data_IF_798039390098
#
_entry.id   IF_798039390098
#
_cell.length_a   1.000
_cell.length_b   1.000
_cell.length_c   1.000
_cell.angle_alpha   90.00
_cell.angle_beta   90.00
_cell.angle_gamma   90.00
#
_symmetry.space_group_name_H-M   'P 1'
#
loop_
_entity.id
_entity.type
_entity.pdbx_description
1 polymer ?
#
# COMPACT_ATOMS: atom_id res chain seq x y z
N UNK A 1 11.52 -3.20 -9.33
CA UNK A 1 10.66 -2.28 -9.22
C UNK A 1 11.26 -0.79 -9.37
N UNK A 2 11.45 -0.64 -10.87
CA UNK A 2 11.73 0.09 -11.34
C UNK A 2 11.29 0.54 -13.15
N UNK A 3 10.99 1.97 -13.80
CA UNK A 3 10.64 1.96 -15.07
C UNK A 3 12.30 1.49 -15.89
N UNK A 4 11.97 0.67 -16.91
CA UNK A 4 13.05 0.76 -17.94
C UNK A 4 14.05 1.80 -17.76
N UNK A 5 15.22 1.54 -18.16
CA UNK A 5 15.98 3.03 -18.70
C UNK A 5 15.87 3.94 -19.53
N UNK A 6 14.58 3.65 -20.64
CA UNK A 6 14.34 4.07 -21.81
C UNK A 6 12.86 4.86 -21.72
N UNK A 7 12.00 4.08 -20.52
CA UNK A 7 11.41 4.87 -19.73
C UNK A 7 11.38 5.88 -18.66
N UNK A 8 12.61 5.64 -18.34
CA UNK A 8 13.23 6.90 -17.44
C UNK A 8 13.43 8.25 -17.89
N UNK A 9 13.76 8.09 -18.68
CA UNK A 9 14.35 8.68 -19.91
C UNK A 9 13.48 9.90 -20.71
N UNK A 10 12.74 9.04 -20.89
CA UNK A 10 11.18 9.58 -21.51
C UNK A 10 10.67 10.34 -20.19
N UNK A 11 10.29 9.66 -19.22
CA UNK A 11 9.80 10.31 -18.06
C UNK A 11 10.52 11.78 -17.47
N UNK A 12 11.55 11.62 -17.98
CA UNK A 12 12.32 13.07 -16.99
C UNK A 12 12.87 14.15 -18.73
N UNK A 13 12.72 13.64 -19.64
CA UNK A 13 12.31 14.31 -21.36
C UNK A 13 10.73 15.74 -21.39
N UNK A 14 9.69 14.64 -20.64
CA UNK A 14 8.61 15.30 -20.56
C UNK A 14 8.62 16.06 -19.16
N UNK A 15 8.71 15.59 -17.98
CA UNK A 15 8.75 16.61 -16.52
C UNK A 15 9.58 17.32 -16.79
N UNK A 16 10.66 17.23 -17.18
CA UNK A 16 11.47 18.80 -17.32
C UNK A 16 11.02 20.15 -18.12
N UNK A 17 10.65 19.24 -19.71
CA UNK A 17 10.18 20.26 -20.37
C UNK A 17 8.72 21.39 -19.88
N UNK A 18 7.94 20.26 -19.00
CA UNK A 18 6.56 20.78 -18.71
C UNK A 18 7.18 21.56 -17.22
N UNK A 19 8.13 21.38 -16.40
CA UNK A 19 8.41 22.22 -15.19
C UNK A 19 9.02 23.89 -15.89
N UNK A 20 9.65 23.42 -17.07
CA UNK A 20 10.79 24.75 -17.58
C UNK A 20 9.74 25.58 -18.41
N UNK A 21 8.45 25.21 -19.11
CA UNK A 21 7.37 25.76 -19.42
C UNK A 21 6.61 26.57 -17.95
N UNK A 22 6.25 25.50 -16.75
CA UNK A 22 5.64 26.51 -15.90
C UNK A 22 6.35 27.65 -15.13
N UNK A 23 7.98 27.04 -15.27
CA UNK A 23 8.50 28.31 -14.79
C UNK A 23 8.39 29.49 -15.63
N UNK A 24 8.78 29.54 -17.10
CA UNK A 24 8.26 30.44 -18.11
C UNK A 24 7.69 31.10 -17.75
N UNK A 25 5.97 30.97 -17.71
CA UNK A 25 4.71 30.85 -17.30
C UNK A 25 4.80 31.81 -16.15
N UNK A 26 5.02 31.49 -15.01
CA UNK A 26 4.74 32.26 -13.81
C UNK A 26 6.45 32.74 -13.16
N UNK A 27 7.24 32.84 -13.96
CA UNK A 27 8.44 33.86 -14.08
C UNK A 27 9.15 33.07 -11.99
N UNK A 28 9.26 31.77 -11.72
CA UNK A 28 9.33 31.69 -10.77
C UNK A 28 10.95 31.55 -9.92
N UNK A 29 11.92 31.10 -11.09
CA UNK A 29 13.32 30.99 -10.77
C UNK A 29 13.55 31.41 -12.24
N UNK A 30 14.95 32.61 -12.15
CA UNK A 30 15.40 33.37 -13.52
C UNK A 30 16.63 32.08 -13.75
N UNK A 31 16.71 32.30 -15.00
CA UNK A 31 17.49 31.47 -15.99
C UNK A 31 17.74 29.74 -16.14
N UNK A 32 16.24 29.74 -16.07
CA UNK A 32 15.87 28.45 -16.25
C UNK A 32 15.35 27.84 -18.24
N UNK A 33 16.52 27.90 -18.81
CA UNK A 33 16.21 28.07 -20.20
C UNK A 33 15.67 26.76 -20.91
N UNK A 34 16.81 25.75 -20.40
CA UNK A 34 16.95 24.22 -20.85
C UNK A 34 17.18 23.46 -19.77
N UNK A 35 16.81 22.02 -19.84
CA UNK A 35 16.58 20.98 -19.08
C UNK A 35 18.27 20.41 -18.60
N UNK A 36 19.15 20.54 -19.00
CA UNK A 36 19.97 20.31 -18.40
C UNK A 36 20.56 21.44 -17.23
N UNK A 37 20.31 22.74 -17.52
CA UNK A 37 20.44 23.98 -16.48
C UNK A 37 19.35 23.67 -15.24
N UNK A 38 18.54 22.87 -15.74
CA UNK A 38 17.46 22.60 -14.99
C UNK A 38 17.39 21.32 -13.96
N UNK A 39 18.18 20.51 -14.81
CA UNK A 39 18.86 19.22 -13.59
C UNK A 39 20.06 19.86 -12.51
N UNK A 40 20.91 20.58 -13.15
CA UNK A 40 21.69 21.14 -12.18
C UNK A 40 21.21 21.92 -11.18
N UNK A 41 20.14 22.89 -10.87
CA UNK A 41 19.34 23.37 -9.83
C UNK A 41 19.08 23.04 -8.76
N UNK A 42 19.74 23.77 -7.10
CA UNK A 42 19.21 23.06 -6.51
C UNK A 42 17.68 22.66 -6.13
N UNK A 43 17.67 21.65 -4.69
CA UNK A 43 16.61 21.11 -4.76
C UNK A 43 15.51 21.99 -4.80
N UNK A 44 15.78 23.13 -3.58
CA UNK A 44 14.32 23.82 -3.46
C UNK A 44 13.90 25.03 -4.34
N UNK A 45 14.57 25.06 -5.26
CA UNK A 45 14.30 25.60 -6.90
C UNK A 45 13.03 24.95 -7.48
N UNK A 46 13.84 23.44 -7.43
CA UNK A 46 13.16 22.53 -7.97
C UNK A 46 11.86 22.32 -7.51
N UNK A 47 11.94 22.19 -5.94
CA UNK A 47 10.37 22.15 -5.79
C UNK A 47 9.77 23.22 -5.68
N UNK A 48 10.33 24.30 -5.84
CA UNK A 48 9.20 25.74 -5.66
C UNK A 48 8.54 25.37 -7.23
N UNK A 49 9.30 25.27 -8.48
CA UNK A 49 8.40 24.97 -9.39
C UNK A 49 7.51 23.81 -9.77
N UNK A 50 8.09 22.40 -8.86
CA UNK A 50 6.92 21.46 -8.60
C UNK A 50 5.68 21.92 -8.35
N UNK A 51 5.72 22.71 -7.03
CA UNK A 51 4.50 23.04 -6.17
C UNK A 51 4.09 23.89 -7.05
N UNK A 52 4.50 24.69 -7.54
CA UNK A 52 3.77 25.94 -8.80
C UNK A 52 2.99 24.75 -9.57
N UNK A 53 3.34 23.85 -10.31
CA UNK A 53 2.37 23.01 -11.41
C UNK A 53 1.65 22.20 -10.54
N UNK A 54 1.67 21.82 -9.78
CA UNK A 54 0.96 20.69 -8.92
C UNK A 54 -0.78 21.48 -8.25
N UNK A 55 -0.20 22.73 -7.72
CA UNK A 55 -1.10 23.87 -7.17
C UNK A 55 -1.93 24.34 -8.85
N UNK A 56 -1.35 24.35 -9.92
CA UNK A 56 -2.09 25.28 -11.03
C UNK A 56 -2.18 24.03 -12.23
N UNK A 57 -2.92 22.74 -11.86
CA UNK A 57 -2.97 21.66 -12.87
C UNK A 57 -3.48 22.21 -14.47
N UNK A 58 -4.06 23.26 -14.31
CA UNK A 58 -4.70 24.13 -15.70
C UNK A 58 -3.01 23.97 -16.72
N UNK A 59 -1.99 24.30 -16.13
CA UNK A 59 -1.09 24.21 -17.16
C UNK A 59 -0.50 23.20 -17.93
N UNK A 60 -0.82 22.21 -17.34
CA UNK A 60 -0.56 21.21 -18.21
C UNK A 60 -1.39 20.55 -19.16
N UNK A 61 -3.04 21.37 -19.27
CA UNK A 61 -3.28 21.09 -20.65
C UNK A 61 -2.77 22.52 -21.55
N UNK A 62 -2.62 23.48 -20.67
CA UNK A 62 -1.81 24.49 -21.51
C UNK A 62 -0.53 24.10 -22.33
N UNK A 63 0.43 23.52 -21.70
CA UNK A 63 1.62 22.71 -22.05
C UNK A 63 1.03 21.74 -23.45
N UNK A 64 -0.17 21.08 -23.40
CA UNK A 64 -0.25 19.72 -24.53
C UNK A 64 -0.63 21.04 -25.46
N UNK A 65 -2.03 21.74 -25.34
CA UNK A 65 -2.13 22.52 -26.26
C UNK A 65 -1.53 23.58 -26.76
N UNK A 66 -0.35 23.95 -26.60
CA UNK A 66 0.51 24.82 -26.93
C UNK A 66 1.58 24.09 -27.66
N UNK A 67 2.22 22.96 -27.26
CA UNK A 67 3.03 21.92 -28.02
C UNK A 67 4.25 22.51 -27.75
N UNK A 68 5.64 23.46 -27.12
CA UNK A 68 6.13 24.10 -27.27
C UNK A 68 7.14 23.44 -27.69
N UNK A 69 7.24 22.29 -27.29
CA UNK A 69 8.48 21.26 -27.51
C UNK A 69 8.33 20.76 -28.97
N UNK A 70 7.33 20.73 -29.72
CA UNK A 70 6.56 20.08 -30.71
C UNK A 70 6.46 17.96 -30.36
N UNK A 71 6.44 17.91 -29.79
CA UNK A 71 5.98 16.88 -29.07
C UNK A 71 5.04 16.18 -29.80
N UNK A 72 5.60 14.64 -30.22
CA UNK A 72 4.57 13.80 -31.48
C UNK A 72 2.78 13.47 -30.11
N UNK A 73 1.89 13.41 -30.48
CA UNK A 73 0.60 12.95 -30.08
C UNK A 73 0.82 11.84 -28.60
N UNK A 74 1.54 10.86 -28.85
CA UNK A 74 1.39 9.90 -27.98
C UNK A 74 2.56 10.58 -26.39
N UNK A 75 3.54 11.39 -26.98
CA UNK A 75 4.50 12.01 -25.65
C UNK A 75 3.11 13.08 -24.68
N UNK A 76 2.23 13.94 -26.02
CA UNK A 76 1.33 14.49 -25.28
C UNK A 76 0.62 13.86 -24.22
N UNK A 77 0.10 12.84 -24.99
CA UNK A 77 -0.96 11.68 -24.53
C UNK A 77 -0.40 11.59 -23.01
N UNK A 78 0.90 11.21 -22.33
CA UNK A 78 1.36 11.06 -21.17
C UNK A 78 1.32 11.94 -20.24
N UNK A 79 2.13 13.31 -21.15
CA UNK A 79 1.65 14.69 -19.84
C UNK A 79 0.48 15.02 -20.10
N UNK A 80 -0.79 14.97 -20.37
CA UNK A 80 -2.04 15.17 -20.71
C UNK A 80 -2.51 14.42 -19.18
N UNK A 81 -1.93 12.96 -19.04
CA UNK A 81 -2.81 11.58 -17.89
C UNK A 81 -2.24 12.26 -17.31
N UNK A 82 -1.23 13.05 -16.81
CA UNK A 82 -0.53 13.71 -15.42
C UNK A 82 -1.19 14.62 -15.04
N UNK A 83 -2.68 15.26 -15.63
CA UNK A 83 -3.79 16.02 -14.66
C UNK A 83 -4.79 14.81 -13.86
N UNK A 84 -4.35 13.20 -13.56
CA UNK A 84 -4.87 11.92 -12.75
C UNK A 84 -4.12 12.23 -11.46
N UNK A 85 -3.24 12.99 -11.40
CA UNK A 85 -2.24 12.62 -10.32
C UNK A 85 -2.59 12.60 -9.46
N UNK A 86 -1.87 12.21 -7.72
CA UNK A 86 -2.45 12.03 -6.90
C UNK A 86 -1.13 12.57 -5.86
N UNK A 87 -1.51 13.61 -5.20
CA UNK A 87 -0.34 14.42 -4.48
C UNK A 87 -0.74 13.78 -2.78
N UNK A 88 0.03 14.10 -2.02
CA UNK A 88 -0.78 13.75 -0.38
C UNK A 88 0.93 13.21 -0.16
N UNK A 89 0.43 12.47 1.35
CA UNK A 89 1.04 12.17 2.27
C UNK A 89 1.26 10.27 2.71
N UNK A 90 2.20 9.70 2.32
CA UNK A 90 1.70 8.17 1.82
C UNK A 90 2.53 7.69 2.89
N UNK A 91 2.40 5.99 3.03
CA UNK A 91 3.45 5.46 3.85
C UNK A 91 4.01 4.69 2.80
N UNK A 92 5.29 4.06 2.53
CA UNK A 92 5.98 3.08 2.49
C UNK A 92 6.13 2.40 2.88
N UNK A 93 5.47 1.10 3.06
CA UNK A 93 5.15 0.12 3.74
C UNK A 93 6.37 -0.94 3.65
N UNK A 94 6.17 -1.37 2.39
CA UNK A 94 7.44 -2.54 1.49
C UNK A 94 7.56 -2.37 0.37
N UNK A 95 8.90 -2.85 0.11
CA UNK A 95 9.28 -3.33 -1.50
C UNK A 95 9.08 -4.54 -1.81
N UNK A 96 8.04 -4.46 -3.47
CA UNK A 96 7.90 -5.95 -3.71
C UNK A 96 8.95 -6.25 -5.11
N UNK A 97 9.14 -7.01 -5.59
CA UNK A 97 9.91 -7.24 -6.99
C UNK A 97 9.57 -6.24 -7.95
N UNK A 98 8.02 -6.33 -7.85
CA UNK A 98 7.57 -5.73 -9.05
C UNK A 98 7.43 -4.19 -8.63
N UNK A 99 6.78 -3.98 -7.91
CA UNK A 99 6.79 -2.61 -7.37
C UNK A 99 6.98 -2.03 -5.51
N UNK A 100 6.75 -0.97 -5.16
CA UNK A 100 6.99 0.07 -3.96
C UNK A 100 5.63 -0.53 -3.74
N UNK A 101 5.15 -0.04 -2.19
CA UNK A 101 4.31 -0.32 -1.88
C UNK A 101 3.89 0.85 -0.99
N UNK A 102 3.17 2.39 -1.59
CA UNK A 102 2.50 3.02 -0.62
C UNK A 102 1.22 2.77 -0.52
N UNK A 103 0.70 3.39 0.76
CA UNK A 103 -0.17 3.37 1.82
C UNK A 103 -0.47 5.27 1.37
N UNK A 104 -1.62 5.33 0.51
CA UNK A 104 -2.26 6.76 1.15
C UNK A 104 -3.45 7.36 1.86
N UNK A 105 -3.87 8.40 1.73
CA UNK A 105 -5.31 8.50 2.22
C UNK A 105 -6.35 7.41 2.15
N UNK A 106 -7.24 7.29 2.84
CA UNK A 106 -8.05 6.19 3.26
C UNK A 106 -8.26 4.75 3.01
N UNK A 107 -6.23 4.38 3.61
CA UNK A 107 -6.14 2.88 2.95
C UNK A 107 -5.73 2.63 2.08
N UNK A 108 -5.93 2.96 0.81
CA UNK A 108 -5.94 2.92 -0.55
C UNK A 108 -4.34 2.39 -0.72
N UNK A 109 -3.84 1.71 -1.16
CA UNK A 109 -3.02 1.07 -1.84
C UNK A 109 -2.55 1.06 -3.18
N UNK A 110 -1.36 1.45 -3.29
CA UNK A 110 -0.54 1.74 -4.70
C UNK A 110 0.40 1.14 -4.70
N UNK A 111 0.56 0.55 -5.78
CA UNK A 111 1.63 -0.34 -6.52
C UNK A 111 2.34 0.84 -7.20
N UNK A 112 3.61 1.51 -6.71
CA UNK A 112 4.25 2.78 -7.53
C UNK A 112 5.99 2.10 -7.71
N UNK A 113 6.46 2.15 -8.96
CA UNK A 113 7.35 2.27 -9.50
C UNK A 113 8.31 3.92 -9.14
N UNK A 114 9.75 3.16 -9.03
CA UNK A 114 10.97 4.37 -9.18
C UNK A 114 11.23 4.49 -10.48
N UNK A 115 12.04 5.40 -10.89
CA UNK A 115 12.35 6.00 -12.20
C UNK A 115 13.57 5.41 -12.35
N UNK A 116 14.65 5.89 -11.91
CA UNK A 116 15.80 5.43 -12.86
C UNK A 116 16.75 4.41 -11.97
N UNK A 117 16.06 4.67 -10.27
CA UNK A 117 16.52 3.65 -9.48
C UNK A 117 15.57 3.36 -8.38
N UNK A 118 15.34 2.10 -8.18
CA UNK A 118 14.44 1.63 -7.44
C UNK A 118 14.25 2.44 -5.85
N UNK A 119 13.16 2.18 -5.29
CA UNK A 119 13.36 2.44 -4.27
C UNK A 119 13.88 1.86 -3.10
N UNK A 120 14.28 0.74 -3.03
CA UNK A 120 15.27 0.12 -2.24
C UNK A 120 16.90 0.16 -2.01
N UNK A 121 17.33 1.01 -3.24
CA UNK A 121 18.50 1.35 -3.65
C UNK A 121 18.63 2.97 -2.86
N UNK A 122 17.70 3.62 -3.08
CA UNK A 122 17.32 4.70 -2.33
C UNK A 122 17.61 4.83 -1.03
N UNK A 123 16.28 4.03 -0.49
CA UNK A 123 15.78 3.92 0.64
C UNK A 123 16.13 2.58 1.39
N UNK A 124 16.68 2.34 2.55
CA UNK A 124 16.76 0.99 3.18
C UNK A 124 15.92 0.27 3.68
N UNK A 125 15.77 -0.96 3.63
CA UNK A 125 14.61 -1.44 4.38
C UNK A 125 14.76 -1.59 5.74
N UNK A 126 15.35 -1.19 6.33
CA UNK A 126 15.42 -0.86 7.80
C UNK A 126 14.45 0.14 8.38
N UNK A 127 14.29 1.33 7.81
CA UNK A 127 13.81 2.39 7.80
C UNK A 127 12.20 2.49 7.63
N UNK A 128 11.84 1.25 6.80
CA UNK A 128 10.33 0.95 6.65
C UNK A 128 9.48 0.68 8.05
N UNK A 129 8.57 1.27 8.21
CA UNK A 129 7.19 1.78 7.14
C UNK A 129 7.99 3.36 6.98
N UNK A 130 8.33 4.37 6.07
CA UNK A 130 8.59 5.66 5.76
C UNK A 130 7.15 6.59 5.58
N UNK A 131 6.97 7.65 6.42
CA UNK A 131 6.07 8.36 6.03
C UNK A 131 7.20 9.82 4.89
N UNK A 132 6.26 9.70 3.41
CA UNK A 132 7.06 10.73 2.97
C UNK A 132 5.88 11.12 2.38
N UNK A 133 6.09 12.87 1.76
CA UNK A 133 5.08 13.44 0.95
C UNK A 133 5.45 13.58 -0.73
N UNK A 134 4.31 12.78 -1.83
CA UNK A 134 4.88 12.99 -2.69
C UNK A 134 3.64 13.03 -3.74
N UNK A 135 3.81 13.28 -4.91
CA UNK A 135 3.16 13.51 -5.78
C UNK A 135 3.05 11.52 -6.84
N UNK A 136 1.98 11.27 -7.16
CA UNK A 136 1.78 9.88 -7.87
C UNK A 136 1.21 10.39 -9.01
N UNK A 137 2.00 9.53 -10.51
CA UNK A 137 1.99 10.07 -11.96
C UNK A 137 1.30 8.74 -12.75
N UNK A 138 0.45 8.65 -13.21
CA UNK A 138 0.02 7.73 -14.14
C UNK A 138 1.42 8.18 -15.37
N UNK A 139 1.41 6.99 -15.71
CA UNK A 139 2.51 6.53 -16.66
C UNK A 139 2.75 5.07 -17.04
N UNK A 140 2.22 4.96 -19.11
CA UNK A 140 2.33 4.22 -19.49
C UNK A 140 1.46 2.89 -18.94
N UNK A 141 0.76 3.61 -18.65
CA UNK A 141 -0.48 2.40 -17.36
C UNK A 141 0.07 2.05 -16.41
N UNK A 142 1.23 2.11 -15.76
CA UNK A 142 1.86 2.29 -14.14
C UNK A 142 1.76 3.56 -13.73
N UNK A 143 1.93 3.62 -12.22
CA UNK A 143 2.03 4.69 -11.24
C UNK A 143 3.92 4.39 -10.77
N UNK A 144 4.55 5.39 -11.14
CA UNK A 144 5.48 6.22 -11.01
C UNK A 144 5.37 7.62 -9.89
N UNK A 145 6.27 7.72 -8.90
CA UNK A 145 6.70 9.23 -8.57
C UNK A 145 7.00 10.33 -9.12
N UNK A 146 6.83 11.16 -8.95
CA UNK A 146 7.21 12.87 -9.84
C UNK A 146 8.76 12.96 -10.13
N UNK A 147 10.03 12.23 -8.83
CA UNK A 147 11.33 12.15 -8.93
C UNK A 147 11.64 12.13 -7.65
N UNK A 148 10.73 13.11 -6.43
CA UNK A 148 10.89 14.02 -5.19
C UNK A 148 10.25 13.30 -4.31
N UNK A 149 10.66 12.76 -3.32
CA UNK A 149 10.34 12.18 -1.86
C UNK A 149 10.52 13.52 -0.90
N UNK A 150 9.73 14.15 -0.24
CA UNK A 150 9.54 14.79 1.35
C UNK A 150 9.59 13.75 2.38
N UNK A 151 10.56 13.30 2.85
CA UNK A 151 10.46 12.58 4.18
C UNK A 151 10.61 13.23 5.19
N UNK A 152 9.77 12.55 6.30
CA UNK A 152 10.10 13.08 7.73
C UNK A 152 11.02 12.44 8.38
N UNK A 153 11.34 12.68 9.66
CA UNK A 153 11.99 11.41 9.83
C UNK A 153 11.72 11.03 11.37
N UNK A 154 10.83 10.74 10.98
CA UNK A 154 9.47 9.94 12.17
C UNK A 154 9.73 8.01 12.55
N UNK A 155 9.96 7.98 13.12
CA UNK A 155 10.08 6.61 13.41
C UNK A 155 8.51 6.02 14.10
N UNK A 156 8.27 4.97 13.64
CA UNK A 156 6.89 4.09 13.91
C UNK A 156 7.11 2.83 14.67
N UNK A 157 6.29 2.98 16.09
CA UNK A 157 6.32 2.24 16.90
C UNK A 157 5.36 0.79 16.14
N UNK A 158 5.02 -0.58 17.08
CA UNK A 158 5.11 -1.40 16.84
C UNK A 158 3.57 -1.86 16.18
N UNK A 159 2.83 -1.16 16.82
CA UNK A 159 1.37 -1.00 16.02
C UNK A 159 0.82 -0.32 14.99
N UNK A 160 1.44 0.98 14.82
CA UNK A 160 1.24 1.38 13.19
C UNK A 160 1.98 0.54 12.17
N UNK A 161 3.44 -0.47 12.80
CA UNK A 161 3.70 -1.01 11.74
C UNK A 161 2.48 -2.50 11.37
N UNK A 162 1.75 -2.85 12.49
CA UNK A 162 1.15 -3.76 12.33
C UNK A 162 -0.19 -3.33 11.57
N UNK A 163 -0.42 -2.24 11.85
CA UNK A 163 -1.78 -1.69 11.29
C UNK A 163 -1.72 -1.40 9.64
N UNK A 164 -0.30 -0.70 9.15
CA UNK A 164 0.22 -0.54 7.28
C UNK A 164 0.60 -2.32 7.03
N UNK A 165 0.65 -3.06 7.60
CA UNK A 165 0.80 -3.93 7.31
C UNK A 165 -0.56 -4.68 6.98
N UNK A 166 -1.47 -4.61 7.62
CA UNK A 166 -2.66 -5.29 7.40
C UNK A 166 -3.65 -4.23 6.39
N UNK A 167 -3.52 -3.12 6.53
CA UNK A 167 -4.09 -3.11 5.36
C UNK A 167 -2.87 -3.10 3.74
N UNK A 168 -2.18 -3.31 4.23
CA UNK A 168 -1.28 -3.55 2.58
C UNK A 168 -2.07 -5.08 2.37
N UNK A 169 -2.60 -6.14 3.57
CA UNK A 169 -2.74 -7.37 3.00
C UNK A 169 -3.93 -7.37 2.87
N UNK A 170 -4.70 -6.82 3.26
CA UNK A 170 -6.55 -6.72 3.08
C UNK A 170 -6.35 -6.56 1.20
N UNK A 171 -5.85 -5.16 0.86
CA UNK A 171 -5.43 -4.24 -0.34
C UNK A 171 -5.33 -6.05 -1.17
N UNK A 172 -4.22 -6.50 -1.09
CA UNK A 172 -3.26 -7.11 -1.75
C UNK A 172 -4.43 -9.07 -1.76
N UNK A 173 -4.77 -9.37 -0.44
CA UNK A 173 -5.96 -10.41 -0.97
C UNK A 173 -7.25 -10.36 -1.37
N UNK A 174 -7.71 -9.04 -1.18
CA UNK A 174 -8.71 -8.38 -2.00
C UNK A 174 -8.40 -8.32 -3.34
N UNK A 175 -7.01 -7.79 -3.85
CA UNK A 175 -6.74 -7.81 -5.30
C UNK A 175 -6.98 -6.09 -5.83
N UNK A 176 -6.71 -5.24 -4.41
CA UNK A 176 -7.09 -3.16 -4.41
C UNK A 176 -6.04 -2.95 -4.62
N UNK A 177 -5.01 -3.70 -4.75
CA UNK A 177 -3.61 -2.22 -5.09
C UNK A 177 -4.36 -2.43 -6.50
N UNK A 178 -3.81 -0.54 -6.26
CA UNK A 178 -3.81 0.07 -7.47
C UNK A 178 -2.37 0.49 -8.42
N UNK A 179 -2.60 0.14 -9.33
CA UNK A 179 -1.63 -0.37 -10.17
C UNK A 179 -1.12 0.29 -11.08
N UNK A 180 -2.11 0.91 -11.83
CA UNK A 180 -2.58 2.48 -12.77
C UNK A 180 -3.74 3.46 -11.67
N UNK A 181 -3.27 4.65 -12.45
CA UNK A 181 -4.15 5.88 -12.07
C UNK A 181 -5.18 6.31 -13.53
N UNK A 182 -5.15 5.48 -14.71
CA UNK A 182 -5.43 5.48 -15.78
C UNK A 182 -7.17 5.05 -15.88
N UNK A 183 -8.00 5.62 -15.79
CA UNK A 183 -9.66 5.38 -15.90
C UNK A 183 -9.69 4.22 -16.54
N UNK A 184 -9.32 3.98 -18.03
CA UNK A 184 -9.54 2.78 -18.88
C UNK A 184 -8.77 1.59 -18.40
N UNK A 185 -7.64 1.67 -18.23
CA UNK A 185 -6.71 0.54 -17.39
C UNK A 185 -7.39 0.16 -16.29
N UNK A 186 -7.80 1.22 -15.53
CA UNK A 186 -8.59 0.92 -14.09
C UNK A 186 -9.67 -0.50 -14.18
N UNK A 187 -10.56 -0.08 -15.50
CA UNK A 187 -11.55 -0.51 -15.47
C UNK A 187 -11.25 -1.83 -16.10
N UNK A 188 -10.69 -2.31 -16.80
CA UNK A 188 -9.64 -2.96 -17.65
C UNK A 188 -9.02 -4.12 -17.12
N UNK A 189 -8.10 -3.78 -15.77
CA UNK A 189 -7.96 -4.34 -14.96
C UNK A 189 -8.74 -5.02 -13.97
N UNK A 190 -9.20 -4.11 -13.38
CA UNK A 190 -11.08 -4.47 -12.75
C UNK A 190 -11.43 -5.47 -12.89
N UNK A 191 -11.99 -5.76 -14.41
CA UNK A 191 -12.47 -6.88 -14.95
C UNK A 191 -11.67 -8.04 -15.41
N UNK A 192 -10.39 -7.78 -15.56
CA UNK A 192 -9.13 -8.26 -15.96
C UNK A 192 -8.42 -9.43 -14.66
N UNK A 193 -8.51 -9.01 -13.29
CA UNK A 193 -8.36 -9.77 -12.16
C UNK A 193 -9.31 -10.88 -12.08
N UNK A 194 -8.53 -12.49 -12.61
CA UNK A 194 -9.23 -13.24 -12.20
C UNK A 194 -9.71 -13.33 -10.84
N UNK A 195 -11.14 -13.33 -10.41
CA UNK A 195 -11.71 -14.20 -8.93
C UNK A 195 -10.54 -15.40 -8.57
N UNK A 196 -9.67 -15.06 -7.90
CA UNK A 196 -8.61 -15.71 -7.32
C UNK A 196 -9.25 -17.04 -6.96
N UNK A 197 -8.62 -17.75 -8.24
CA UNK A 197 -8.56 -19.17 -8.91
C UNK A 197 -7.71 -19.92 -8.05
N UNK A 198 -6.99 -19.70 -7.66
CA UNK A 198 -5.95 -20.38 -6.56
C UNK A 198 -7.37 -21.25 -5.67
N UNK A 199 -7.82 -22.53 -6.05
CA UNK A 199 -8.73 -23.97 -5.49
C UNK A 199 -8.57 -23.22 -4.03
N UNK A 200 -9.31 -22.61 -3.26
CA UNK A 200 -9.86 -22.11 -2.36
C UNK A 200 -10.04 -23.52 -1.45
N UNK A 201 -8.95 -24.18 -1.49
CA UNK A 201 -9.11 -25.44 -0.52
C UNK A 201 -10.18 -25.69 0.34
N UNK A 202 -10.77 -26.14 0.31
CA UNK A 202 -12.30 -25.76 1.36
C UNK A 202 -11.61 -26.47 2.44
N UNK A 203 -11.39 -25.86 3.36
CA UNK A 203 -11.06 -26.65 4.68
C UNK A 203 -12.32 -26.62 5.59
N UNK A 204 -13.74 -26.22 5.45
CA UNK A 204 -14.67 -26.40 6.07
C UNK A 204 -15.36 -27.83 5.80
N UNK A 205 -14.99 -29.28 5.31
CA UNK A 205 -14.75 -30.24 5.77
C UNK A 205 -14.13 -30.85 7.11
N UNK A 206 -12.54 -30.25 6.95
CA UNK A 206 -11.55 -30.55 7.92
C UNK A 206 -11.98 -30.10 9.31
N UNK A 207 -12.47 -28.57 8.97
CA UNK A 207 -12.79 -28.31 10.44
C UNK A 207 -14.20 -28.60 11.13
N UNK A 208 -14.75 -29.24 10.11
CA UNK A 208 -15.98 -29.84 11.49
C UNK A 208 -15.28 -31.26 11.67
N UNK A 209 -14.65 -31.75 10.52
CA UNK A 209 -14.33 -32.87 11.33
C UNK A 209 -12.93 -32.69 12.99
N UNK A 210 -12.55 -31.71 12.65
CA UNK A 210 -11.83 -31.57 14.31
C UNK A 210 -12.68 -30.32 15.03
N UNK A 211 -13.75 -29.75 14.42
CA UNK A 211 -14.87 -29.97 15.80
C UNK A 211 -15.35 -30.61 16.47
N UNK A 212 -16.13 -31.88 15.31
CA UNK A 212 -16.14 -32.74 15.77
C UNK A 212 -15.54 -33.99 17.14
N UNK A 213 -14.58 -34.25 16.28
CA UNK A 213 -13.24 -34.75 17.55
C UNK A 213 -13.12 -34.17 18.76
N UNK A 214 -12.98 -32.55 18.46
CA UNK A 214 -12.56 -31.68 19.76
C UNK A 214 -13.95 -31.65 20.73
N UNK A 215 -15.19 -31.63 20.49
CA UNK A 215 -16.24 -32.52 21.10
C UNK A 215 -16.27 -33.15 22.37
N UNK A 216 -15.09 -34.02 21.90
CA UNK A 216 -15.31 -35.27 23.08
C UNK A 216 -14.24 -34.91 24.31
N UNK A 217 -13.00 -33.73 23.89
CA UNK A 217 -12.28 -33.30 24.69
C UNK A 217 -12.70 -32.64 26.61
N UNK A 218 -12.43 -33.26 27.71
CA UNK A 218 -12.77 -32.91 28.94
C UNK A 218 -11.93 -33.13 29.79
N UNK A 219 -11.60 -32.17 30.95
CA UNK A 219 -10.80 -32.42 31.79
C UNK A 219 -12.09 -33.33 33.00
N UNK A 220 -10.74 -34.02 33.68
CA UNK A 220 -11.55 -35.27 34.47
C UNK A 220 -10.71 -34.88 35.87
N UNK A 221 -11.47 -36.03 36.23
CA UNK A 221 -10.23 -36.35 37.87
C UNK A 221 -9.13 -37.27 37.80
N UNK A 222 -7.89 -37.10 37.81
CA UNK A 222 -6.73 -37.93 37.62
C UNK A 222 -6.03 -37.31 36.77
N UNK A 223 -6.40 -35.83 36.11
CA UNK A 223 -6.04 -35.18 34.69
C UNK A 223 -5.24 -34.34 35.69
N UNK A 224 -3.73 -33.68 34.55
CA UNK A 224 -3.74 -32.39 34.81
C UNK A 224 -5.12 -31.14 35.19
N UNK A 225 -5.10 -30.18 36.05
CA UNK A 225 -5.82 -29.23 35.73
C UNK A 225 -5.47 -28.38 34.71
N UNK A 226 -4.79 -28.24 34.25
CA UNK A 226 -4.75 -27.54 33.00
C UNK A 226 -5.40 -28.05 31.71
N UNK A 227 -5.50 -29.48 31.94
CA UNK A 227 -6.51 -29.74 30.68
C UNK A 227 -7.50 -29.12 30.14
N UNK A 228 -8.53 -29.05 31.20
CA UNK A 228 -10.05 -28.70 30.95
C UNK A 228 -9.80 -27.50 30.88
N UNK A 229 -9.10 -26.17 30.99
CA UNK A 229 -9.11 -24.78 30.32
C UNK A 229 -8.24 -24.78 28.81
N UNK A 230 -7.55 -25.65 28.53
CA UNK A 230 -6.91 -25.79 27.46
C UNK A 230 -7.84 -26.57 26.55
N UNK A 231 -8.63 -27.58 26.55
CA UNK A 231 -10.00 -27.85 25.60
C UNK A 231 -10.78 -27.52 25.74
N UNK A 232 -11.20 -26.59 26.17
CA UNK A 232 -11.81 -25.02 26.30
C UNK A 232 -11.35 -24.65 25.29
N UNK A 233 -10.30 -24.02 25.38
CA UNK A 233 -9.32 -22.98 24.57
C UNK A 233 -9.32 -23.64 22.89
N UNK A 234 -9.28 -25.06 22.76
CA UNK A 234 -8.99 -25.40 21.67
C UNK A 234 -10.53 -25.41 21.01
N UNK A 235 -11.72 -26.21 21.93
CA UNK A 235 -13.13 -26.18 21.09
C UNK A 235 -13.32 -24.35 20.72
N UNK A 236 -12.96 -23.56 21.30
CA UNK A 236 -13.50 -22.25 21.20
C UNK A 236 -12.93 -21.90 19.78
N UNK A 237 -11.63 -21.91 19.88
CA UNK A 237 -10.49 -21.89 18.70
C UNK A 237 -10.95 -22.47 17.24
N UNK A 238 -11.40 -23.63 17.49
CA UNK A 238 -12.04 -24.23 16.49
C UNK A 238 -13.43 -23.71 15.69
N UNK A 239 -14.49 -23.44 16.69
CA UNK A 239 -15.51 -22.77 16.53
C UNK A 239 -15.62 -21.57 16.04
N UNK A 240 -14.43 -20.85 16.30
CA UNK A 240 -14.35 -19.24 15.73
C UNK A 240 -13.92 -19.58 13.71
N UNK A 241 -12.89 -20.48 13.91
CA UNK A 241 -12.48 -21.25 12.81
C UNK A 241 -13.52 -21.62 11.60
N UNK A 242 -14.50 -22.03 12.24
CA UNK A 242 -15.68 -22.46 11.58
C UNK A 242 -16.36 -21.34 11.60
N UNK A 243 -16.43 -20.59 12.00
CA UNK A 243 -17.61 -19.53 12.04
C UNK A 243 -16.50 -18.32 10.47
N UNK A 244 -15.47 -18.12 11.17
CA UNK A 244 -14.87 -17.52 9.83
C UNK A 244 -14.61 -18.29 8.56
N UNK A 245 -14.40 -19.10 8.43
CA UNK A 245 -15.25 -19.88 6.56
C UNK A 245 -16.27 -20.39 6.48
N UNK A 246 -17.11 -20.62 7.07
CA UNK A 246 -18.88 -20.58 7.18
C UNK A 246 -19.35 -19.26 6.76
N UNK A 247 -19.02 -18.45 7.64
CA UNK A 247 -19.77 -16.84 7.65
C UNK A 247 -19.23 -15.66 7.83
N UNK A 248 -18.14 -15.65 6.58
CA UNK A 248 -16.96 -14.51 7.04
C UNK A 248 -17.29 -12.80 6.81
N UNK A 249 -18.58 -12.65 6.17
CA UNK A 249 -19.22 -11.64 6.50
C UNK A 249 -20.16 -10.98 8.29
N UNK A 250 -20.25 -11.70 8.42
CA UNK A 250 -21.00 -12.16 9.94
C UNK A 250 -19.82 -11.52 11.07
N UNK A 251 -20.09 -9.99 10.83
CA UNK A 251 -18.92 -9.10 11.66
C UNK A 251 -19.36 -9.85 13.05
N UNK A 252 -20.69 -9.43 13.85
CA UNK A 252 -21.11 -9.59 15.18
C UNK A 252 -21.03 -11.03 15.72
N UNK A 253 -20.92 -12.32 14.63
CA UNK A 253 -20.97 -13.45 15.12
C UNK A 253 -19.26 -13.96 15.24
N UNK A 254 -18.75 -13.30 14.47
CA UNK A 254 -17.01 -13.08 14.34
C UNK A 254 -16.79 -12.56 15.65
N UNK A 255 -16.92 -11.30 16.19
CA UNK A 255 -16.38 -10.35 16.94
C UNK A 255 -17.19 -11.59 18.91
N UNK A 256 -18.43 -12.15 18.76
CA UNK A 256 -18.76 -13.08 19.91
C UNK A 256 -17.86 -14.28 20.01
N UNK A 257 -17.30 -14.83 18.83
CA UNK A 257 -16.46 -16.00 19.22
C UNK A 257 -14.66 -15.76 18.99
N UNK A 258 -14.36 -14.63 18.73
CA UNK A 258 -13.27 -13.80 19.37
C UNK A 258 -13.32 -13.56 20.71
N UNK A 259 -14.52 -13.31 21.28
CA UNK A 259 -14.18 -12.69 22.84
C UNK A 259 -14.52 -14.16 23.83
N UNK A 260 -15.19 -15.18 23.25
CA UNK A 260 -14.83 -16.53 23.46
C UNK A 260 -14.08 -17.31 23.45
N UNK A 261 -12.85 -17.08 22.90
CA UNK A 261 -11.74 -17.62 22.78
C UNK A 261 -10.65 -16.69 23.65
N UNK A 262 -10.70 -15.46 23.67
CA UNK A 262 -9.86 -14.74 24.90
C UNK A 262 -10.35 -14.86 26.16
N UNK A 263 -11.56 -15.33 26.44
CA UNK A 263 -12.21 -15.43 27.50
C UNK A 263 -11.71 -17.37 28.12
N UNK A 264 -11.22 -17.65 27.05
CA UNK A 264 -10.98 -19.33 27.40
C UNK A 264 -9.17 -19.33 27.28
N UNK A 265 -8.64 -18.37 27.02
CA UNK A 265 -7.70 -17.94 27.33
C UNK A 265 -7.02 -17.49 28.16
N UNK A 266 -7.61 -16.72 29.19
CA UNK A 266 -7.35 -16.04 29.90
C UNK A 266 -7.51 -17.28 31.32
N UNK A 267 -8.63 -17.76 30.59
CA UNK A 267 -8.59 -19.48 31.81
C UNK A 267 -7.29 -19.50 32.21
N UNK A 268 -6.59 -20.47 31.02
CA UNK A 268 -5.20 -21.30 30.80
C UNK A 268 -4.37 -20.55 30.92
N UNK A 269 -4.11 -18.95 31.27
CA UNK A 269 -3.35 -17.99 31.80
C UNK A 269 -3.69 -17.73 33.32
N UNK A 270 -4.84 -18.13 33.93
CA UNK A 270 -5.11 -17.82 35.23
C UNK A 270 -4.37 -19.18 35.57
N UNK A 271 -4.29 -20.19 35.36
CA UNK A 271 -4.15 -21.63 35.79
C UNK A 271 -2.71 -21.42 35.50
N UNK A 272 -1.81 -21.38 34.59
CA UNK A 272 -0.53 -20.85 34.63
C UNK A 272 -0.10 -20.13 35.79
N UNK A 273 -0.35 -19.29 35.80
CA UNK A 273 0.56 -18.10 36.72
C UNK A 273 -0.07 -17.24 37.91
N UNK A 274 -1.61 -17.97 38.09
CA UNK A 274 -2.26 -17.58 38.91
C UNK A 274 -3.31 -16.31 38.65
N UNK A 275 -3.95 -15.73 39.38
CA UNK A 275 -4.78 -14.59 39.58
C UNK A 275 -4.17 -13.21 38.74
N UNK A 276 -2.83 -12.85 39.18
CA UNK A 276 -2.37 -11.70 38.77
C UNK A 276 -1.65 -11.60 37.57
N UNK A 277 -1.72 -13.23 36.37
CA UNK A 277 -1.33 -13.06 35.21
C UNK A 277 0.19 -12.57 35.23
N UNK A 278 0.90 -13.39 33.89
CA UNK A 278 1.97 -12.77 33.65
C UNK A 278 2.41 -11.37 33.37
N UNK A 279 2.60 -10.51 34.51
CA UNK A 279 2.55 -9.21 34.99
C UNK A 279 4.42 -8.95 35.01
N UNK A 280 4.99 -9.10 33.87
CA UNK A 280 6.07 -8.46 34.29
C UNK A 280 6.96 -8.16 32.44
#
# INVERSE_FOLDING_TARGET
MKLSDADAALFFELMWSLQIYVNQQLKLVPHIEDPAIFETRPTDEKMAVREALFENPALIDHFVAENPQGFEPEKLQIVASWQNFIGGTFYIERFLKKYAVFIGEKDVVYGVLGLWDSFDNMIHKSYLPLMVKAVLLPFNGQIVYDGLLQSKNIYFGGGVKRELKQIYLAAKNAGQIVESLDPVQRKAMAQAVPKSNKSKQDFAPLLNDLVNQAKVLRGGNGQPPLNGPVYSLIKASLELGQIAVNEPDNEEHLTKSVDKVERAFRKVESNLYGPRGWML
#
